data_IF_376135409241
#
_entry.id   IF_376135409241
#
_cell.length_a   1.000
_cell.length_b   1.000
_cell.length_c   1.000
_cell.angle_alpha   90.00
_cell.angle_beta   90.00
_cell.angle_gamma   90.00
#
_symmetry.space_group_name_H-M   'P 1'
#
loop_
_entity.id
_entity.type
_entity.pdbx_description
1 polymer ?
#
# COMPACT_ATOMS: atom_id res chain seq x y z
N UNK A 1 5.49 -0.74 20.75
CA UNK A 1 5.83 -1.07 19.25
C UNK A 1 5.61 -0.34 18.34
N UNK A 2 5.87 0.12 17.27
CA UNK A 2 6.07 1.00 16.13
C UNK A 2 5.25 0.07 14.81
N UNK A 3 3.90 0.52 14.58
CA UNK A 3 3.61 -0.04 13.17
C UNK A 3 4.98 -0.35 12.00
N UNK A 4 5.16 -1.47 11.47
CA UNK A 4 5.96 -1.29 10.54
C UNK A 4 4.88 -0.82 9.03
N UNK A 5 6.29 0.14 8.72
CA UNK A 5 5.99 1.50 7.84
C UNK A 5 6.52 -0.03 5.95
N UNK A 6 5.74 0.83 5.25
CA UNK A 6 6.07 0.07 4.01
C UNK A 6 6.99 0.71 3.28
N UNK A 7 7.60 -0.13 2.26
CA UNK A 7 8.89 0.59 1.67
C UNK A 7 8.40 2.04 0.67
N UNK A 8 9.36 2.99 0.53
CA UNK A 8 8.80 4.62 0.72
C UNK A 8 9.22 5.58 1.84
N UNK A 9 9.00 4.83 3.09
CA UNK A 9 9.34 5.61 4.17
C UNK A 9 10.64 5.24 4.67
N UNK A 10 11.34 5.97 5.81
CA UNK A 10 12.27 5.91 6.94
C UNK A 10 11.89 6.45 7.80
N UNK A 11 11.98 5.68 8.80
CA UNK A 11 11.96 6.03 10.74
C UNK A 11 12.79 6.77 11.41
N UNK A 12 13.19 7.93 11.62
CA UNK A 12 14.63 8.24 12.10
C UNK A 12 14.64 7.87 13.33
N UNK A 13 16.04 8.32 14.61
CA UNK A 13 15.92 7.70 15.74
C UNK A 13 15.02 8.15 16.72
N UNK A 14 14.66 9.59 15.94
CA UNK A 14 13.25 10.48 16.73
C UNK A 14 12.11 9.85 16.78
N UNK A 15 11.89 8.87 15.50
CA UNK A 15 10.77 8.23 15.33
C UNK A 15 9.64 8.55 14.25
N UNK A 16 10.36 9.94 13.71
CA UNK A 16 9.75 10.95 12.88
C UNK A 16 10.02 10.15 11.50
N UNK A 17 8.62 10.04 10.73
CA UNK A 17 8.92 9.31 9.35
C UNK A 17 9.31 10.06 8.03
N UNK A 18 9.67 10.45 7.49
CA UNK A 18 10.08 10.64 5.93
C UNK A 18 10.14 10.01 4.68
N UNK A 19 10.04 10.64 3.74
CA UNK A 19 10.04 9.44 2.52
C UNK A 19 11.58 8.86 2.54
N UNK A 20 12.01 8.07 1.84
CA UNK A 20 12.80 7.39 1.41
C UNK A 20 14.01 8.15 0.78
N UNK A 21 14.85 8.49 1.24
CA UNK A 21 16.03 9.45 0.97
C UNK A 21 16.54 8.97 -1.27
N UNK A 22 16.02 7.85 -1.23
CA UNK A 22 15.89 7.27 -2.40
C UNK A 22 15.20 7.66 -3.51
N UNK A 23 15.69 8.65 -4.54
CA UNK A 23 14.77 9.28 -5.49
C UNK A 23 14.24 7.86 -6.45
N UNK A 24 15.00 6.87 -7.24
CA UNK A 24 14.38 5.79 -7.29
C UNK A 24 13.44 5.25 -7.34
N UNK A 25 13.31 4.84 -5.31
CA UNK A 25 12.68 4.27 -4.60
C UNK A 25 10.82 4.94 -4.46
N UNK A 26 10.93 6.45 -4.63
CA UNK A 26 9.84 7.45 -4.67
C UNK A 26 9.49 7.67 -5.62
N UNK A 27 10.13 7.08 -6.94
CA UNK A 27 9.77 7.61 -8.59
C UNK A 27 8.87 6.42 -9.10
N UNK A 28 9.17 4.76 -8.53
CA UNK A 28 8.79 3.85 -8.57
C UNK A 28 7.24 4.03 -7.75
N UNK A 29 7.34 4.44 -6.67
CA UNK A 29 5.78 4.16 -5.72
C UNK A 29 5.32 5.10 -6.55
N UNK A 30 5.63 6.60 -7.03
CA UNK A 30 4.80 7.18 -7.89
C UNK A 30 3.94 6.81 -8.66
N UNK A 31 4.80 6.24 -9.34
CA UNK A 31 4.74 5.81 -10.78
C UNK A 31 3.42 4.39 -10.76
N UNK A 32 3.84 3.66 -9.73
CA UNK A 32 2.54 2.78 -9.49
C UNK A 32 1.12 3.23 -9.47
N UNK A 33 0.85 4.42 -8.74
CA UNK A 33 -0.07 5.31 -8.52
C UNK A 33 -0.73 5.89 -10.20
N UNK A 34 -0.05 6.65 -10.67
CA UNK A 34 -0.01 7.52 -11.76
C UNK A 34 -0.78 6.21 -13.01
N UNK A 35 0.14 5.34 -12.84
CA UNK A 35 0.44 4.02 -13.56
C UNK A 35 -1.59 3.47 -13.98
N UNK A 36 -1.91 3.47 -12.10
CA UNK A 36 -3.14 2.62 -12.13
C UNK A 36 -4.24 3.87 -12.06
N UNK A 37 -3.74 5.06 -12.01
CA UNK A 37 -5.09 5.94 -12.35
C UNK A 37 -5.32 5.96 -13.92
N UNK A 38 -4.33 5.66 -14.96
CA UNK A 38 -4.67 5.58 -16.29
C UNK A 38 -5.18 4.36 -16.50
N UNK A 39 -4.57 3.31 -16.39
CA UNK A 39 -4.60 1.97 -16.76
C UNK A 39 -6.14 1.44 -15.89
N UNK A 40 -6.53 1.43 -14.69
CA UNK A 40 -7.50 1.28 -13.81
C UNK A 40 -7.33 -0.12 -13.22
N UNK A 41 -6.20 -1.01 -14.03
CA UNK A 41 -6.44 -2.66 -13.17
C UNK A 41 -5.10 -2.74 -12.72
N UNK A 42 -4.67 -3.86 -11.50
CA UNK A 42 -3.51 -3.77 -10.84
C UNK A 42 -2.65 -4.54 -11.84
N UNK A 43 -3.67 -5.46 -12.76
CA UNK A 43 -2.66 -6.59 -13.88
C UNK A 43 -2.16 -5.81 -15.09
N UNK A 44 -2.66 -4.10 -15.49
CA UNK A 44 -2.16 -4.04 -16.75
C UNK A 44 -0.86 -3.06 -15.98
N UNK A 45 -1.16 -2.47 -14.79
CA UNK A 45 0.03 -1.75 -14.23
C UNK A 45 1.56 -3.24 -14.10
N UNK A 46 1.36 -4.25 -13.28
CA UNK A 46 2.05 -5.26 -13.05
C UNK A 46 2.62 -5.58 -14.62
N UNK A 47 2.20 -5.11 -15.32
CA UNK A 47 2.45 -5.89 -17.23
C UNK A 47 3.09 -4.59 -17.70
N UNK A 48 2.88 -3.37 -17.47
CA UNK A 48 3.51 -1.96 -17.86
C UNK A 48 4.73 -2.19 -17.34
N UNK A 49 5.06 -2.22 -15.86
CA UNK A 49 6.66 -2.20 -15.26
C UNK A 49 7.11 -3.57 -15.65
N UNK A 50 6.36 -4.70 -15.98
CA UNK A 50 7.56 -5.64 -16.49
C UNK A 50 7.90 -5.20 -18.31
N UNK A 51 7.15 -4.78 -18.70
CA UNK A 51 7.60 -4.00 -20.24
C UNK A 51 8.49 -2.73 -20.12
N UNK A 52 8.64 -2.49 -18.93
CA UNK A 52 10.57 -1.42 -18.98
C UNK A 52 10.81 -1.83 -17.92
N UNK A 53 11.18 -3.32 -17.78
CA UNK A 53 11.78 -4.17 -17.04
C UNK A 53 12.01 -3.57 -15.49
N UNK A 54 11.33 -2.88 -15.00
CA UNK A 54 11.10 -1.74 -13.40
C UNK A 54 10.66 -3.51 -12.28
N UNK A 55 11.36 -2.70 -11.62
CA UNK A 55 11.10 -3.82 -10.44
C UNK A 55 10.48 -2.76 -9.23
N UNK A 56 10.08 -3.15 -8.54
CA UNK A 56 8.96 -2.88 -7.00
C UNK A 56 9.95 -2.48 -6.22
N UNK A 57 10.09 -1.41 -4.76
CA UNK A 57 10.43 -1.50 -3.90
C UNK A 57 9.45 -2.30 -2.64
N UNK A 58 10.35 -2.88 -2.15
CA UNK A 58 9.81 -4.24 -1.16
C UNK A 58 10.79 -3.53 0.20
N UNK A 59 9.94 -3.88 1.55
CA UNK A 59 11.12 -3.85 2.79
C UNK A 59 11.19 -5.24 3.21
N UNK A 60 12.48 -5.87 3.26
CA UNK A 60 12.73 -6.94 3.73
C UNK A 60 12.61 -7.46 5.66
N UNK A 61 12.75 -7.98 5.97
CA UNK A 61 12.63 -8.56 7.64
C UNK A 61 13.18 -7.71 8.35
N UNK A 62 14.19 -6.87 8.21
CA UNK A 62 15.53 -5.86 8.81
C UNK A 62 14.96 -4.40 8.95
N UNK A 63 13.90 -4.34 7.20
CA UNK A 63 13.50 -2.61 7.16
C UNK A 63 14.35 -2.24 5.72
N UNK A 64 15.05 -3.24 5.39
CA UNK A 64 15.72 -2.39 4.45
C UNK A 64 14.90 -2.51 3.02
N UNK A 65 15.56 -1.40 1.95
CA UNK A 65 14.64 -1.53 1.12
C UNK A 65 15.48 -2.87 -0.05
N UNK A 66 14.60 -3.63 -0.76
CA UNK A 66 14.79 -4.57 -1.91
C UNK A 66 14.06 -4.63 -3.06
N UNK A 67 14.80 -4.41 -4.35
CA UNK A 67 14.30 -4.78 -5.26
C UNK A 67 13.58 -5.99 -5.64
N UNK A 68 12.24 -6.13 -5.94
CA UNK A 68 11.47 -7.52 -6.22
C UNK A 68 10.83 -7.70 -7.32
N UNK A 69 10.49 -8.27 -8.24
CA UNK A 69 9.80 -8.58 -9.37
C UNK A 69 8.27 -7.95 -9.01
N UNK A 70 7.54 -7.17 -9.66
CA UNK A 70 6.36 -6.66 -9.72
C UNK A 70 5.45 -8.14 -9.91
N UNK A 71 4.42 -8.21 -9.06
CA UNK A 71 3.52 -9.28 -8.95
C UNK A 71 1.78 -8.63 -8.56
N UNK A 72 1.15 -9.08 -9.27
CA UNK A 72 -0.26 -8.64 -9.05
C UNK A 72 -0.84 -8.24 -7.11
N UNK A 73 -0.26 -9.22 -6.74
CA UNK A 73 0.01 -9.06 -4.84
C UNK A 73 0.49 -7.62 -4.63
N UNK A 74 1.48 -7.63 -5.19
CA UNK A 74 2.39 -6.64 -4.62
C UNK A 74 1.88 -5.16 -5.13
N UNK A 75 1.57 -4.89 -6.61
CA UNK A 75 0.51 -3.62 -7.28
C UNK A 75 -0.75 -3.54 -6.14
N UNK A 76 -1.11 -4.46 -5.67
CA UNK A 76 -2.66 -4.65 -5.05
C UNK A 76 -2.35 -3.95 -3.59
N UNK A 77 -1.56 -4.34 -3.04
CA UNK A 77 -0.79 -3.50 -1.83
C UNK A 77 -0.51 -2.70 -1.49
N UNK A 78 0.54 -2.29 -2.52
CA UNK A 78 1.00 -1.10 -2.17
C UNK A 78 -0.62 0.35 -2.89
N UNK A 79 -1.19 -0.35 -3.71
CA UNK A 79 -2.69 0.62 -4.35
C UNK A 79 -3.53 0.74 -2.83
N UNK A 80 -3.63 -0.29 -2.06
CA UNK A 80 -4.47 -0.49 -1.11
C UNK A 80 -3.84 0.35 0.15
N UNK A 81 -2.59 0.16 0.27
CA UNK A 81 -1.74 1.27 1.62
C UNK A 81 -2.21 2.16 1.81
N UNK A 82 -2.77 2.78 3.02
CA UNK A 82 -2.82 4.22 2.89
C UNK A 82 -2.08 5.10 3.66
N UNK A 83 -1.38 4.47 4.07
CA UNK A 83 0.08 5.29 4.36
C UNK A 83 0.99 5.92 2.93
N UNK A 84 0.91 5.90 1.64
CA UNK A 84 1.12 6.23 0.78
C UNK A 84 0.11 7.54 0.47
N UNK A 85 -0.73 7.97 1.16
CA UNK A 85 -2.01 8.93 1.02
C UNK A 85 -1.71 9.59 2.37
N UNK A 86 -0.39 9.72 2.82
CA UNK A 86 -0.32 10.28 3.99
C UNK A 86 -0.93 9.77 5.65
N UNK A 87 -1.34 8.81 5.42
CA UNK A 87 -2.43 8.34 6.75
C UNK A 87 -1.97 7.05 8.01
N UNK A 88 -2.18 7.27 8.78
CA UNK A 88 -2.03 6.04 9.78
C UNK A 88 -3.34 5.23 10.10
N UNK A 89 -3.32 4.05 9.64
CA UNK A 89 -4.62 3.81 10.00
C UNK A 89 -4.52 2.34 11.25
N UNK A 90 -5.15 2.11 11.96
CA UNK A 90 -5.28 1.27 13.44
C UNK A 90 -6.74 0.28 12.96
N UNK A 91 -6.68 -1.13 13.34
CA UNK A 91 -7.90 -1.88 13.12
C UNK A 91 -8.68 -2.26 11.35
N UNK A 92 -7.45 -2.37 10.79
CA UNK A 92 -7.74 -2.41 9.58
C UNK A 92 -8.50 -3.89 8.98
N UNK A 93 -7.99 -4.78 10.03
CA UNK A 93 -8.63 -5.93 9.94
C UNK A 93 -9.38 -6.19 11.38
N UNK A 94 -10.21 -7.37 11.17
CA UNK A 94 -10.96 -7.87 12.39
C UNK A 94 -10.62 -9.16 12.02
N UNK A 95 -11.13 -10.02 13.85
CA UNK A 95 -11.24 -11.22 13.58
C UNK A 95 -11.98 -11.95 13.41
N UNK A 96 -12.49 -12.91 12.87
CA UNK A 96 -13.72 -13.56 12.14
C UNK A 96 -13.61 -15.03 13.08
N UNK A 97 -14.57 -15.05 14.18
CA UNK A 97 -14.48 -16.83 14.89
C UNK A 97 -14.63 -17.60 14.25
N UNK A 98 -13.37 -18.97 14.76
CA UNK A 98 -13.83 -20.05 13.85
C UNK A 98 -14.67 -20.69 13.61
N UNK A 99 -14.64 -20.85 11.92
CA UNK A 99 -15.89 -21.72 11.32
C UNK A 99 -15.49 -22.92 11.40
N UNK A 100 -15.78 -23.78 10.28
CA UNK A 100 -15.93 -25.23 10.52
C UNK A 100 -14.22 -25.84 10.29
N UNK A 101 -13.09 -24.54 10.20
CA UNK A 101 -11.53 -24.76 9.94
C UNK A 101 -11.18 -24.92 11.47
N UNK A 102 -11.64 -24.61 12.87
CA UNK A 102 -11.02 -24.48 13.97
C UNK A 102 -10.13 -23.29 14.22
N UNK A 103 -9.88 -22.28 13.01
CA UNK A 103 -9.27 -21.37 13.69
C UNK A 103 -9.49 -20.43 13.50
N UNK A 104 -9.73 -19.02 13.64
CA UNK A 104 -9.99 -17.70 13.91
C UNK A 104 -8.93 -17.09 12.51
N UNK A 105 -10.18 -16.33 11.83
CA UNK A 105 -9.90 -16.14 11.22
C UNK A 105 -9.29 -14.64 10.30
N UNK A 106 -8.46 -13.92 9.93
CA UNK A 106 -8.26 -12.57 9.82
C UNK A 106 -8.61 -11.98 8.76
N UNK A 107 -9.67 -10.78 8.80
CA UNK A 107 -10.59 -10.58 7.27
C UNK A 107 -10.25 -9.09 7.13
N UNK A 108 -9.92 -8.40 5.82
CA UNK A 108 -9.94 -7.58 6.11
C UNK A 108 -10.94 -6.20 6.32
N UNK A 109 -11.36 -5.25 6.35
CA UNK A 109 -12.26 -4.48 7.37
C UNK A 109 -12.25 -3.65 6.24
N UNK A 110 -13.91 -3.18 5.54
CA UNK A 110 -13.83 -2.12 4.27
C UNK A 110 -13.19 -0.74 5.04
N UNK A 111 -12.96 0.42 4.33
CA UNK A 111 -12.42 1.43 5.10
C UNK A 111 -13.04 2.19 6.11
N UNK A 112 -14.49 2.64 6.05
CA UNK A 112 -15.47 2.76 6.76
C UNK A 112 -15.61 2.42 8.28
N UNK A 113 -15.29 0.65 8.22
CA UNK A 113 -15.16 0.21 9.72
C UNK A 113 -13.35 0.31 10.10
N UNK A 114 -12.55 0.90 9.65
CA UNK A 114 -11.36 1.39 10.02
C UNK A 114 -11.52 1.90 11.45
N UNK A 115 -10.80 1.65 12.46
CA UNK A 115 -11.27 1.97 14.22
C UNK A 115 -10.72 3.56 14.27
N UNK A 116 -9.38 3.48 13.40
CA UNK A 116 -8.53 4.83 13.73
C UNK A 116 -8.04 5.35 12.33
N UNK A 117 -8.50 6.19 11.75
CA UNK A 117 -7.65 6.85 10.78
C UNK A 117 -7.32 8.23 11.21
N UNK A 118 -5.95 8.38 11.34
CA UNK A 118 -5.20 9.75 11.20
C UNK A 118 -4.57 10.54 10.05
N UNK A 119 -5.01 10.87 9.41
CA UNK A 119 -4.30 11.15 7.65
C UNK A 119 -3.20 12.76 8.35
N UNK A 120 -2.81 12.89 7.50
CA UNK A 120 -1.34 13.94 7.48
C UNK A 120 -0.16 13.05 8.66
N UNK A 121 -0.05 12.40 8.63
CA UNK A 121 0.58 11.75 9.87
C UNK A 121 1.86 11.31 9.20
N UNK A 122 1.63 10.81 8.07
CA UNK A 122 3.33 10.64 6.94
C UNK A 122 3.53 11.39 5.66
N UNK A 123 4.44 12.02 5.00
CA UNK A 123 4.50 12.48 4.24
C UNK A 123 4.26 11.59 2.72
N UNK A 124 2.77 12.33 2.14
CA UNK A 124 2.07 11.75 1.18
C UNK A 124 2.69 11.40 -0.16
N UNK A 125 2.51 10.11 -0.60
CA UNK A 125 2.64 10.57 -2.13
C UNK A 125 1.87 10.43 -3.39
N UNK A 126 0.24 10.34 -2.39
CA UNK A 126 -0.59 10.54 -3.25
C UNK A 126 -1.52 11.64 -2.57
N UNK A 127 -2.49 12.71 -2.44
CA UNK A 127 -3.16 13.02 -1.81
C UNK A 127 -4.17 12.04 -1.61
N UNK A 128 -5.12 12.23 -0.26
CA UNK A 128 -6.21 11.30 0.18
C UNK A 128 -7.37 11.16 -0.65
N UNK A 129 -7.49 11.95 -1.64
CA UNK A 129 -8.98 12.11 -2.41
C UNK A 129 -8.36 11.02 -3.34
N UNK A 130 -7.16 11.10 -4.29
CA UNK A 130 -6.50 10.48 -5.25
C UNK A 130 -6.59 8.79 -4.63
N UNK A 131 -6.68 8.34 -3.57
CA UNK A 131 -6.36 6.82 -2.67
C UNK A 131 -8.24 6.72 -2.34
N UNK A 132 -8.65 7.61 -2.34
CA UNK A 132 -10.22 7.33 -1.98
C UNK A 132 -10.74 6.68 -3.58
N UNK A 133 -10.06 7.52 -4.98
CA UNK A 133 -10.56 7.16 -6.08
C UNK A 133 -9.57 5.72 -6.59
N UNK A 134 -8.27 5.58 -6.10
CA UNK A 134 -8.20 3.80 -6.08
C UNK A 134 -8.49 2.75 -5.91
N UNK A 135 -9.13 3.39 -4.32
CA UNK A 135 -10.29 2.28 -3.78
C UNK A 135 -11.18 2.00 -4.31
N UNK A 136 -12.15 3.24 -4.83
CA UNK A 136 -13.20 2.90 -5.71
C UNK A 136 -13.42 1.58 -6.74
N UNK A 137 -12.28 2.39 -7.82
CA UNK A 137 -12.06 1.83 -8.71
C UNK A 137 -11.21 0.43 -8.47
N UNK A 138 -10.38 -0.25 -7.60
CA UNK A 138 -10.57 -1.12 -6.79
C UNK A 138 -11.30 -2.02 -6.69
N UNK A 139 -12.61 -1.64 -5.98
CA UNK A 139 -13.88 -2.42 -5.19
C UNK A 139 -14.44 -2.52 -6.69
N UNK A 140 -14.90 -1.52 -7.83
CA UNK A 140 -15.57 -2.35 -8.77
C UNK A 140 -14.78 -3.12 -9.42
N UNK A 141 -13.74 -3.06 -9.88
CA UNK A 141 -13.16 -4.42 -10.61
C UNK A 141 -12.81 -5.39 -9.48
N UNK A 142 -13.79 -5.55 -8.53
CA UNK A 142 -14.13 -7.07 -7.91
C UNK A 142 -15.28 -7.85 -7.98
N UNK A 143 -16.26 -6.67 -8.67
CA UNK A 143 -17.49 -6.75 -8.63
C UNK A 143 -18.16 -7.27 -9.66
N UNK A 144 -17.05 -6.74 -10.93
CA UNK A 144 -16.91 -7.58 -12.53
C UNK A 144 -16.41 -8.37 -12.34
#
# INVERSE_FOLDING_TARGET
MAQPLPAGFVRDASGVVTKDPDQEVQDRISLVFVSFLSQRTAVRVMRALHAGNLSLPRRDRHGEVCWRRPTIPAVTDMLKNPAYAGAFVYGRKRLRPPGASGHPQKTPRPMPEWRIVVKDKYPAYVSWETFEKVQAILRDNRND
#
